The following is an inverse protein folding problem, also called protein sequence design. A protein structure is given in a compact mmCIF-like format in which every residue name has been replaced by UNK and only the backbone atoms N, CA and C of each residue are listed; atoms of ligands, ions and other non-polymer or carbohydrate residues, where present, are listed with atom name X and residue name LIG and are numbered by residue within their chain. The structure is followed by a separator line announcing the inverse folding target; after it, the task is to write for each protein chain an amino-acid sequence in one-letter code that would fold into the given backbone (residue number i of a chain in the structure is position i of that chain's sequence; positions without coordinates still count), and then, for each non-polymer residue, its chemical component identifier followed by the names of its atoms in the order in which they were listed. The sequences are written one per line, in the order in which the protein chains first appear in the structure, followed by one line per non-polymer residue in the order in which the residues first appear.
data_IF_691983664146
#
_entry.id   IF_691983664146
#
_cell.length_a   1.000
_cell.length_b   1.000
_cell.length_c   1.000
_cell.angle_alpha   90.00
_cell.angle_beta   90.00
_cell.angle_gamma   90.00
#
_symmetry.space_group_name_H-M   'P 1'
#
loop_
_entity.id
_entity.type
_entity.pdbx_description
1 polymer ?
#
# COMPACT_ATOMS: atom_id res chain seq x y z
N UNK A 1 -3.60 -0.98 -2.53
CA UNK A 1 -3.96 -2.26 -2.72
C UNK A 1 -5.25 -2.94 -2.11
N UNK A 2 -5.74 -3.92 -2.30
CA UNK A 2 -7.06 -4.57 -2.16
C UNK A 2 -6.50 -5.15 -0.94
N UNK A 3 -6.77 -5.87 0.27
CA UNK A 3 -6.52 -6.43 1.33
C UNK A 3 -7.95 -6.98 1.74
N UNK A 4 -7.81 -8.47 2.48
CA UNK A 4 -9.42 -8.92 2.62
C UNK A 4 -8.83 -10.09 4.01
N UNK A 5 -9.06 -9.42 4.91
CA UNK A 5 -9.37 -10.49 6.20
C UNK A 5 -9.36 -11.50 6.08
N UNK A 6 -8.63 -12.87 6.81
CA UNK A 6 -8.48 -13.54 7.04
C UNK A 6 -9.76 -14.08 7.68
N UNK A 7 -10.36 -14.86 8.35
CA UNK A 7 -11.29 -15.51 9.20
C UNK A 7 -11.71 -16.86 9.60
N UNK A 8 -13.14 -16.70 10.06
CA UNK A 8 -13.92 -18.43 10.03
C UNK A 8 -14.43 -18.71 9.27
N UNK A 9 -14.97 -17.87 8.26
CA UNK A 9 -16.01 -17.74 7.51
C UNK A 9 -15.14 -17.29 5.72
N UNK A 10 -13.51 -17.60 6.03
CA UNK A 10 -13.16 -16.85 4.69
C UNK A 10 -13.45 -17.76 3.50
N UNK A 11 -13.80 -18.88 3.87
CA UNK A 11 -14.19 -20.06 2.38
C UNK A 11 -15.71 -19.42 1.83
N UNK A 12 -16.22 -18.94 2.51
CA UNK A 12 -17.64 -18.32 2.13
C UNK A 12 -17.59 -16.73 1.39
N UNK A 13 -16.56 -16.29 1.61
CA UNK A 13 -16.81 -15.00 1.19
C UNK A 13 -15.98 -14.60 -0.41
N UNK A 14 -16.36 -14.33 -1.11
CA UNK A 14 -16.40 -14.02 -2.74
C UNK A 14 -17.09 -12.26 -3.12
N UNK A 15 -15.60 -11.63 -4.01
CA UNK A 15 -15.84 -10.70 -4.24
C UNK A 15 -15.10 -10.31 -5.70
N UNK A 16 -15.67 -9.58 -6.31
CA UNK A 16 -15.45 -9.33 -7.80
C UNK A 16 -15.17 -7.16 -7.92
N UNK A 17 -14.10 -6.88 -8.35
CA UNK A 17 -13.80 -5.53 -8.56
C UNK A 17 -13.70 -5.48 -10.23
N UNK A 18 -14.63 -4.34 -10.67
CA UNK A 18 -14.21 -4.21 -12.22
C UNK A 18 -14.15 -2.41 -11.83
N UNK A 19 -13.11 -1.86 -12.79
CA UNK A 19 -13.25 -0.54 -12.65
C UNK A 19 -13.17 -0.06 -14.20
N UNK A 20 -13.69 1.28 -14.53
CA UNK A 20 -14.25 1.63 -16.03
C UNK A 20 -14.31 0.60 -17.01
N UNK A 21 -15.59 -0.51 -16.73
CA UNK A 21 -15.94 -1.48 -17.16
C UNK A 21 -15.16 -2.68 -17.78
N UNK A 22 -13.82 -2.97 -17.36
CA UNK A 22 -13.12 -3.83 -17.58
C UNK A 22 -13.08 -4.63 -15.49
N UNK A 23 -12.96 -5.94 -15.94
CA UNK A 23 -13.04 -6.63 -15.09
C UNK A 23 -11.48 -7.27 -14.50
N UNK A 24 -10.85 -6.19 -13.57
CA UNK A 24 -9.78 -6.08 -13.20
C UNK A 24 -9.23 -7.37 -11.96
N UNK A 25 -9.83 -7.50 -11.22
CA UNK A 25 -9.81 -8.42 -9.98
C UNK A 25 -11.05 -9.11 -9.32
N UNK A 26 -10.57 -10.29 -9.03
CA UNK A 26 -11.66 -11.42 -8.21
C UNK A 26 -11.03 -12.01 -7.05
N UNK A 27 -11.80 -12.30 -6.19
CA UNK A 27 -10.41 -13.02 -5.15
C UNK A 27 -11.69 -13.79 -3.71
N UNK A 28 -11.11 -13.98 -3.08
CA UNK A 28 -11.95 -14.31 -1.42
C UNK A 28 -11.55 -14.21 -0.06
N UNK A 29 -11.30 -14.84 0.59
CA UNK A 29 -10.31 -14.32 2.21
C UNK A 29 -9.52 -16.01 2.48
N UNK A 30 -8.39 -15.10 2.65
CA UNK A 30 -7.77 -13.53 2.71
C UNK A 30 -7.08 -13.39 1.63
N UNK A 31 -7.09 -12.59 1.35
CA UNK A 31 -6.34 -11.67 -0.30
C UNK A 31 -5.39 -10.56 0.39
N UNK A 32 -4.29 -10.31 -0.66
CA UNK A 32 -3.72 -9.37 -0.16
C UNK A 32 -2.95 -8.98 -1.88
N UNK A 33 -3.21 -8.12 -2.65
CA UNK A 33 -2.61 -7.16 -3.74
C UNK A 33 -2.56 -5.74 -3.90
N UNK A 34 -1.46 -5.20 -4.35
CA UNK A 34 -1.48 -4.11 -4.95
C UNK A 34 -1.89 -4.29 -6.33
N UNK A 35 -2.67 -2.93 -6.43
CA UNK A 35 -3.07 -2.74 -8.07
C UNK A 35 -2.97 -1.57 -8.10
N UNK A 36 -3.14 -1.11 -9.66
CA UNK A 36 -2.49 0.48 -9.59
C UNK A 36 -3.48 0.62 -11.12
N UNK A 37 -4.25 1.46 -10.13
CA UNK A 37 -5.89 1.72 -10.96
C UNK A 37 -5.76 3.59 -11.75
N UNK A 38 -6.26 4.26 -12.29
CA UNK A 38 -6.41 5.28 -12.77
C UNK A 38 -6.65 6.45 -11.77
N UNK A 39 -6.61 7.82 -11.43
CA UNK A 39 -7.27 8.55 -10.42
C UNK A 39 -8.78 8.36 -10.99
N UNK A 40 -9.78 9.07 -10.41
CA UNK A 40 -11.32 8.74 -10.80
C UNK A 40 -11.69 7.92 -12.25
N UNK A 41 -11.21 7.63 -11.89
CA UNK A 41 -11.72 5.54 -12.53
C UNK A 41 -13.16 5.23 -11.43
N UNK A 42 -14.05 4.67 -12.40
CA UNK A 42 -15.28 4.30 -11.51
C UNK A 42 -15.22 2.90 -11.36
N UNK A 43 -15.32 2.53 -10.36
CA UNK A 43 -15.39 0.92 -9.89
C UNK A 43 -16.56 0.44 -9.44
N UNK A 44 -16.94 -0.68 -9.85
CA UNK A 44 -18.24 -1.53 -8.91
C UNK A 44 -17.04 -2.61 -8.67
N UNK A 45 -17.73 -2.73 -6.85
CA UNK A 45 -17.56 -4.16 -6.20
C UNK A 45 -18.97 -4.60 -6.06
N UNK A 46 -18.66 -6.10 -6.52
CA UNK A 46 -20.01 -7.10 -6.32
C UNK A 46 -18.94 -7.98 -5.10
N UNK A 47 -19.79 -8.25 -3.83
CA UNK A 47 -19.31 -9.17 -2.92
C UNK A 47 -20.48 -9.82 -3.25
N UNK A 48 -20.38 -11.12 -2.64
CA UNK A 48 -20.82 -12.56 -2.52
C UNK A 48 -20.72 -12.75 -1.50
N UNK A 49 -21.66 -14.11 -0.61
CA UNK A 49 -21.92 -14.70 0.63
C UNK A 49 -22.89 -15.89 0.47
N UNK A 50 -22.51 -17.17 0.52
CA UNK A 50 -22.90 -18.13 0.15
C UNK A 50 -24.37 -18.85 1.17
N UNK A 51 -24.15 -17.96 2.90
CA UNK A 51 -24.65 -18.79 3.88
C UNK A 51 -25.31 -17.33 3.98
N UNK A 52 -25.54 -16.24 3.42
CA UNK A 52 -26.37 -14.76 3.74
C UNK A 52 -26.18 -14.77 5.01
N UNK A 53 -25.53 -14.66 5.46
CA UNK A 53 -25.53 -14.41 7.20
C UNK A 53 -24.25 -13.05 7.06
N UNK A 54 -24.13 -12.51 6.30
CA UNK A 54 -22.83 -11.64 5.50
C UNK A 54 -21.51 -12.29 6.08
N UNK A 55 -20.12 -11.10 5.91
CA UNK A 55 -18.85 -11.67 5.83
C UNK A 55 -18.28 -12.05 7.44
N UNK A 56 -18.94 -11.91 8.59
CA UNK A 56 -18.82 -12.36 9.81
C UNK A 56 -17.76 -11.03 10.54
N UNK A 57 -17.67 -10.30 10.01
CA UNK A 57 -16.82 -9.27 10.86
C UNK A 57 -15.28 -9.33 9.62
N UNK A 58 -15.54 -10.05 8.41
CA UNK A 58 -14.27 -9.78 7.25
C UNK A 58 -14.84 -8.71 6.49
N UNK A 59 -13.74 -7.70 6.47
CA UNK A 59 -13.52 -6.39 5.86
C UNK A 59 -12.88 -6.92 4.33
N UNK A 60 -13.35 -6.30 3.51
CA UNK A 60 -12.85 -5.89 2.04
C UNK A 60 -12.42 -4.44 2.34
N UNK A 61 -11.25 -4.24 1.91
CA UNK A 61 -10.19 -2.84 1.96
C UNK A 61 -9.53 -3.07 0.87
N UNK A 62 -9.60 -1.58 0.19
CA UNK A 62 -8.94 -1.19 -1.11
C UNK A 62 -9.72 0.18 -1.71
N UNK A 63 -8.84 1.05 -1.98
CA UNK A 63 -9.00 1.94 -2.87
C UNK A 63 -9.43 3.46 -2.32
N UNK A 64 -8.96 3.72 -1.03
CA UNK A 64 -9.47 3.98 0.01
C UNK A 64 -10.72 3.64 0.85
N UNK A 65 -11.14 2.22 0.69
CA UNK A 65 -12.72 2.22 0.79
C UNK A 65 -12.22 1.12 1.50
N UNK A 66 -13.24 1.08 3.14
CA UNK A 66 -13.30 -0.98 3.77
C UNK A 66 -15.33 -0.57 3.76
N UNK A 67 -14.85 -2.07 3.47
CA UNK A 67 -16.37 -2.63 2.79
C UNK A 67 -17.03 -3.91 3.79
N UNK A 68 -17.90 -3.77 3.82
CA UNK A 68 -18.30 -5.52 4.73
C UNK A 68 -19.44 -5.39 3.61
N UNK A 69 -20.52 -7.19 3.74
CA UNK A 69 -21.62 -7.24 3.29
C UNK A 69 -22.67 -7.11 4.48
N UNK A 70 -23.84 -6.62 4.20
CA UNK A 70 -25.04 -7.15 5.08
C UNK A 70 -25.38 -8.07 5.44
N UNK A 71 -26.05 -9.00 6.74
CA UNK A 71 -26.76 -10.15 6.69
C UNK A 71 -27.90 -9.92 6.05
N UNK A 72 -27.90 -11.25 5.31
CA UNK A 72 -29.34 -11.80 4.80
C UNK A 72 -29.58 -11.27 2.89
N UNK A 73 -28.56 -11.35 2.69
CA UNK A 73 -27.84 -11.38 1.20
C UNK A 73 -27.02 -11.96 1.06
N UNK A 74 -27.45 -12.55 -0.54
CA UNK A 74 -26.75 -13.07 -1.22
C UNK A 74 -25.77 -12.75 -2.16
N UNK A 75 -25.95 -11.20 -2.36
CA UNK A 75 -24.90 -10.57 -3.09
C UNK A 75 -25.11 -9.00 -2.77
N UNK A 76 -23.97 -8.00 -2.46
CA UNK A 76 -24.14 -7.04 -2.69
C UNK A 76 -23.15 -6.22 -3.33
N UNK A 77 -23.43 -5.00 -4.41
CA UNK A 77 -23.01 -4.30 -4.81
C UNK A 77 -22.30 -3.29 -4.55
N UNK A 78 -21.48 -2.58 -4.72
CA UNK A 78 -21.04 -0.96 -4.29
C UNK A 78 -19.93 -0.20 -4.96
N UNK A 79 -20.57 0.77 -5.23
CA UNK A 79 -19.95 1.57 -6.51
C UNK A 79 -19.34 2.54 -5.78
N UNK A 80 -17.71 3.04 -6.43
CA UNK A 80 -17.38 3.63 -5.85
C UNK A 80 -16.27 4.49 -6.70
N UNK A 81 -15.17 5.92 -7.03
CA UNK A 81 -14.51 6.29 -7.66
C UNK A 81 -12.98 6.25 -6.74
N UNK A 82 -11.91 6.05 -7.88
CA UNK A 82 -10.62 6.04 -7.33
C UNK A 82 -10.77 8.02 -6.81
N UNK A 83 -9.93 7.77 -5.78
CA UNK A 83 -9.44 9.15 -5.35
C UNK A 83 -8.51 9.46 -6.02
N UNK A 84 -8.62 10.72 -6.60
CA UNK A 84 -7.70 11.28 -7.30
C UNK A 84 -6.38 12.01 -6.70
N UNK A 85 -6.40 12.06 -5.29
CA UNK A 85 -5.16 12.60 -4.60
C UNK A 85 -5.13 11.76 -2.83
N UNK A 86 -4.04 11.40 -2.35
CA UNK A 86 -3.98 11.25 -0.94
C UNK A 86 -4.79 12.61 -0.22
N UNK A 87 -5.29 12.37 0.70
CA UNK A 87 -5.55 13.21 1.46
C UNK A 87 -4.08 14.20 1.24
N UNK A 88 -4.54 15.53 1.26
CA UNK A 88 -3.32 16.69 1.18
C UNK A 88 -3.02 16.58 2.73
N UNK A 89 -1.72 16.08 3.13
CA UNK A 89 -0.81 15.97 4.35
C UNK A 89 -1.60 17.24 5.46
N UNK A 90 -2.14 16.91 6.96
CA UNK A 90 -2.07 18.03 7.45
C UNK A 90 -1.23 19.17 7.21
N UNK A 91 -1.45 20.56 7.35
CA UNK A 91 -0.75 21.82 7.24
C UNK A 91 0.24 21.52 8.10
N UNK A 92 1.60 22.18 7.42
CA UNK A 92 2.67 21.88 8.74
C UNK A 92 1.76 23.06 10.16
N UNK A 93 2.32 22.20 10.96
CA UNK A 93 1.80 22.95 12.46
C UNK A 93 2.38 24.22 12.39
N UNK A 94 1.80 25.41 13.10
CA UNK A 94 2.27 26.32 13.25
C UNK A 94 3.81 26.53 13.98
N UNK A 95 4.60 27.04 13.38
CA UNK A 95 5.86 27.26 14.53
C UNK A 95 5.26 27.27 16.08
N UNK A 96 6.46 26.50 16.72
CA UNK A 96 6.35 26.33 18.31
C UNK A 96 6.61 27.71 18.85
N UNK A 97 5.96 28.13 19.44
CA UNK A 97 6.36 29.27 20.10
C UNK A 97 7.78 28.94 20.88
N UNK A 98 8.69 30.07 20.93
CA UNK A 98 10.04 29.96 20.96
C UNK A 98 10.07 29.14 22.53
N UNK A 99 10.92 28.12 23.55
CA UNK A 99 10.65 27.72 24.79
C UNK A 99 11.33 28.70 25.53
N UNK A 100 11.26 29.52 26.25
CA UNK A 100 12.38 30.02 27.32
C UNK A 100 13.73 29.83 27.44
N UNK A 101 14.59 30.93 27.31
CA UNK A 101 16.13 30.82 27.18
C UNK A 101 16.57 29.77 28.50
N UNK A 102 17.09 28.78 28.22
CA UNK A 102 17.86 27.89 29.04
C UNK A 102 18.64 28.78 29.89
N UNK A 103 19.58 28.42 31.34
CA UNK A 103 20.65 29.31 31.63
C UNK A 103 21.54 28.85 30.76
N UNK A 104 22.61 29.78 30.41
CA UNK A 104 24.33 29.70 29.49
C UNK A 104 24.67 28.49 30.13
N UNK A 105 25.52 27.92 29.72
CA UNK A 105 26.48 26.98 29.88
C UNK A 105 27.55 27.94 30.02
N UNK A 106 28.96 27.49 30.65
CA UNK A 106 30.06 28.29 31.04
C UNK A 106 30.71 28.44 29.75
N UNK A 107 31.89 29.61 29.36
CA UNK A 107 32.92 29.97 28.20
C UNK A 107 33.11 28.19 27.97
N UNK A 108 33.47 27.26 26.69
CA UNK A 108 34.62 26.47 26.21
C UNK A 108 35.36 27.80 25.32
N UNK A 109 36.57 27.78 25.93
CA UNK A 109 37.84 28.21 24.43
C UNK A 109 37.64 27.60 23.23
N UNK A 110 37.67 27.80 22.20
CA UNK A 110 37.66 27.67 21.08
C UNK A 110 38.66 27.51 20.40
N UNK A 111 39.32 26.01 19.60
CA UNK A 111 40.52 25.90 18.79
C UNK A 111 40.71 26.70 17.74
N UNK A 112 41.76 26.93 17.52
CA UNK A 112 42.07 27.72 15.93
C UNK A 112 41.25 27.38 14.72
N UNK A 113 40.55 28.41 13.79
CA UNK A 113 40.00 28.31 12.69
C UNK A 113 41.19 27.32 11.63
N UNK A 114 40.09 26.29 11.91
CA UNK A 114 40.90 25.02 10.44
C UNK A 114 39.84 25.99 8.81
N UNK A 115 40.72 25.82 7.92
CA UNK A 115 39.95 26.58 6.67
C UNK A 115 38.93 25.01 6.38
N UNK A 116 38.00 26.00 5.59
CA UNK A 116 37.21 25.36 5.10
C UNK A 116 36.97 24.95 3.60
N UNK A 117 37.08 23.30 3.54
CA UNK A 117 37.27 22.34 2.38
C UNK A 117 36.35 22.68 1.20
N UNK A 118 36.56 22.99 0.07
CA UNK A 118 35.86 23.38 -1.15
C UNK A 118 35.08 22.72 -1.31
N UNK A 119 33.32 23.44 -1.50
CA UNK A 119 32.19 22.72 -1.87
C UNK A 119 32.37 21.69 -2.68
N UNK A 120 31.95 20.53 -2.43
CA UNK A 120 31.63 19.38 -3.66
C UNK A 120 30.52 19.38 -4.21
N UNK A 121 30.56 18.82 -5.34
CA UNK A 121 29.55 18.88 -6.30
C UNK A 121 28.32 18.36 -5.84
N UNK A 122 27.30 18.84 -6.65
CA UNK A 122 25.98 18.51 -6.04
C UNK A 122 25.76 16.55 -6.33
N UNK A 123 25.79 16.04 -5.02
CA UNK A 123 25.47 14.44 -5.03
C UNK A 123 24.07 13.96 -6.32
N UNK A 124 24.42 12.84 -6.83
CA UNK A 124 23.26 12.49 -7.90
C UNK A 124 22.34 11.94 -6.96
N UNK A 125 20.90 12.04 -7.79
CA UNK A 125 19.90 11.45 -6.40
C UNK A 125 20.05 10.28 -5.88
N UNK A 126 19.56 9.73 -4.81
CA UNK A 126 19.84 8.51 -4.13
C UNK A 126 19.40 6.88 -5.13
N UNK A 127 20.29 6.16 -5.58
CA UNK A 127 19.30 5.53 -6.41
C UNK A 127 18.80 4.53 -4.65
N UNK A 128 17.67 4.47 -5.16
CA UNK A 128 16.33 3.65 -4.71
C UNK A 128 16.92 2.36 -4.90
N UNK A 129 17.38 1.29 -3.84
CA UNK A 129 17.69 0.08 -3.74
C UNK A 129 16.28 -1.13 -3.32
N UNK A 130 15.53 -1.41 -4.01
CA UNK A 130 14.21 -2.50 -3.75
C UNK A 130 14.82 -3.80 -3.73
N UNK A 131 14.44 -4.41 -2.59
CA UNK A 131 14.65 -5.77 -2.44
C UNK A 131 13.99 -6.52 -2.80
N UNK A 132 13.72 -7.46 -3.72
CA UNK A 132 12.78 -8.31 -4.05
C UNK A 132 13.09 -9.93 -3.40
N UNK A 133 12.10 -10.30 -2.22
CA UNK A 133 12.06 -11.31 -1.92
C UNK A 133 10.57 -12.42 -1.96
N UNK A 134 10.76 -13.59 -1.84
CA UNK A 134 10.13 -14.14 -1.96
C UNK A 134 9.96 -15.39 -1.14
N UNK A 135 8.97 -15.42 -0.47
CA UNK A 135 9.16 -16.94 1.08
C UNK A 135 8.92 -18.07 0.19
N UNK A 136 9.33 -19.12 0.81
CA UNK A 136 9.01 -20.27 0.34
C UNK A 136 7.33 -20.72 1.22
N UNK A 137 6.81 -21.64 0.58
CA UNK A 137 5.56 -21.98 0.35
C UNK A 137 5.15 -23.42 -0.02
N UNK A 138 3.99 -24.27 0.53
CA UNK A 138 3.49 -25.33 0.11
C UNK A 138 4.05 -26.05 -1.27
N UNK A 139 3.40 -24.85 -2.39
CA UNK A 139 3.38 -24.76 -3.35
C UNK A 139 4.60 -23.73 -4.53
N UNK A 140 5.93 -23.83 -4.05
CA UNK A 140 6.57 -22.88 -4.45
C UNK A 140 7.17 -23.45 -5.95
N UNK A 141 6.93 -24.75 -6.19
CA UNK A 141 7.51 -25.22 -7.63
C UNK A 141 6.35 -24.72 -8.61
N UNK A 142 4.94 -24.26 -8.30
CA UNK A 142 4.01 -23.56 -9.24
C UNK A 142 4.14 -22.09 -8.95
N UNK A 143 5.62 -21.36 -8.69
CA UNK A 143 5.22 -19.91 -8.34
C UNK A 143 6.46 -19.58 -9.54
N UNK A 144 6.25 -18.22 -10.39
CA UNK A 144 7.13 -17.84 -11.27
C UNK A 144 6.13 -16.50 -11.27
N UNK A 145 7.26 -15.65 -11.57
CA UNK A 145 7.26 -14.16 -11.34
C UNK A 145 7.92 -13.35 -12.54
N UNK A 146 7.95 -12.46 -13.21
CA UNK A 146 8.25 -11.62 -14.20
C UNK A 146 8.05 -10.17 -13.16
N UNK A 147 9.01 -9.42 -13.57
CA UNK A 147 9.42 -8.06 -12.86
C UNK A 147 10.01 -6.85 -13.90
N UNK A 148 8.53 -6.20 -14.70
CA UNK A 148 9.73 -5.23 -15.60
C UNK A 148 9.32 -3.94 -15.37
N UNK A 149 10.56 -3.18 -15.61
CA UNK A 149 10.25 -1.79 -15.48
C UNK A 149 11.34 -1.09 -16.69
N UNK A 150 9.60 -0.11 -16.75
CA UNK A 150 9.88 1.00 -18.18
C UNK A 150 10.04 0.10 -19.27
N UNK A 151 9.45 -0.73 -19.94
CA UNK A 151 9.82 -1.71 -20.80
C UNK A 151 10.83 -2.55 -20.93
N UNK A 152 11.83 -2.74 -20.27
CA UNK A 152 12.81 -3.53 -20.46
C UNK A 152 12.49 -4.81 -18.85
N UNK A 153 12.45 -6.24 -19.95
CA UNK A 153 12.59 -7.55 -18.73
C UNK A 153 13.74 -7.48 -17.86
N UNK A 154 13.75 -7.15 -16.31
CA UNK A 154 14.45 -6.77 -15.47
C UNK A 154 14.91 -7.96 -14.80
N UNK A 155 13.51 -8.78 -14.48
CA UNK A 155 14.02 -9.99 -13.46
C UNK A 155 12.91 -10.63 -13.65
N UNK A 156 13.51 -12.40 -13.36
CA UNK A 156 12.22 -13.56 -13.15
C UNK A 156 13.07 -14.13 -11.85
N UNK A 157 11.69 -15.04 -11.44
CA UNK A 157 12.22 -15.84 -10.37
C UNK A 157 10.75 -16.83 -9.93
N UNK A 158 11.33 -17.94 -9.10
CA UNK A 158 10.45 -18.38 -8.64
C UNK A 158 10.21 -18.10 -6.89
N UNK A 159 9.38 -19.23 -6.18
CA UNK A 159 9.78 -19.16 -4.52
C UNK A 159 11.18 -20.39 -4.30
N UNK A 160 11.58 -20.59 -3.42
CA UNK A 160 12.28 -19.20 -2.49
C UNK A 160 12.87 -18.54 -3.68
N UNK A 161 13.06 -16.73 -3.67
CA UNK A 161 13.94 -15.82 -4.38
C UNK A 161 14.34 -14.92 -3.17
N UNK A 162 15.48 -14.82 -3.06
CA UNK A 162 16.58 -14.04 -2.64
C UNK A 162 17.17 -12.66 -3.12
#
# INVERSE_FOLDING_TARGET
GVTVDDGEFAYEVHWELECDGDKELFGGAPFERAIWLSPSSSCKLTMRDDFENGWGGIYWRGIGQILTMDEGLFEQIHTFTVPDALPSSPPPSPPALPLPPSPSPPPRLLPPDVPLPPLLSPSPPPALRFGVTVDDGEFAYEVHWELECDGDKELFGGAPFE
#
